data_IF_049850812679
#
_entry.id   IF_049850812679
#
_cell.length_a   1.000
_cell.length_b   1.000
_cell.length_c   1.000
_cell.angle_alpha   90.00
_cell.angle_beta   90.00
_cell.angle_gamma   90.00
#
_symmetry.space_group_name_H-M   'P 1'
#
loop_
_entity.id
_entity.type
_entity.pdbx_description
1 polymer ?
#
# COMPACT_ATOMS: atom_id res chain seq x y z
N UNK A 1 -53.21 6.06 41.65
CA UNK A 1 -52.41 5.20 40.72
C UNK A 1 -51.91 5.68 39.70
N UNK A 2 -50.90 7.24 40.25
CA UNK A 2 -50.37 8.09 39.43
C UNK A 2 -49.07 7.17 38.10
N UNK A 3 -48.90 7.23 36.71
CA UNK A 3 -48.31 6.34 35.74
C UNK A 3 -47.10 7.15 35.80
N UNK A 4 -45.87 7.10 36.41
CA UNK A 4 -44.61 8.27 36.02
C UNK A 4 -44.03 7.63 34.40
N UNK A 5 -44.23 8.98 33.97
CA UNK A 5 -43.54 8.28 32.20
C UNK A 5 -42.26 8.58 32.61
N UNK A 6 -41.22 7.98 32.39
CA UNK A 6 -40.22 7.82 32.61
C UNK A 6 -39.33 8.47 30.99
N UNK A 7 -38.81 9.71 31.66
CA UNK A 7 -38.00 10.83 29.78
C UNK A 7 -36.52 10.25 30.20
N UNK A 8 -36.32 8.92 29.76
CA UNK A 8 -34.56 7.77 29.53
C UNK A 8 -34.87 7.55 28.13
N UNK A 9 -34.92 8.66 27.34
CA UNK A 9 -34.41 8.44 25.58
C UNK A 9 -33.80 9.34 25.22
N UNK A 10 -33.04 9.97 25.77
CA UNK A 10 -32.36 11.29 25.46
C UNK A 10 -30.67 10.73 24.90
N UNK A 11 -31.05 9.56 23.46
CA UNK A 11 -29.92 9.16 22.76
C UNK A 11 -28.60 9.88 23.48
N UNK A 12 -27.42 8.88 24.19
CA UNK A 12 -26.36 9.97 24.55
C UNK A 12 -25.45 10.45 23.18
N UNK A 13 -25.34 11.64 23.27
CA UNK A 13 -24.70 12.59 22.69
C UNK A 13 -23.19 11.74 22.33
N UNK A 14 -22.70 10.90 21.60
CA UNK A 14 -21.64 10.69 21.12
C UNK A 14 -20.60 11.28 22.00
N UNK A 15 -20.13 10.80 23.37
CA UNK A 15 -18.84 11.66 24.08
C UNK A 15 -17.87 10.89 23.37
N UNK A 16 -16.72 11.70 22.62
CA UNK A 16 -16.02 11.04 22.52
C UNK A 16 -14.77 10.93 24.22
N UNK A 17 -14.31 9.86 23.96
CA UNK A 17 -13.60 9.38 24.79
C UNK A 17 -12.37 10.95 25.21
N UNK A 18 -12.34 11.51 26.41
CA UNK A 18 -11.14 12.38 26.63
C UNK A 18 -9.65 11.99 26.42
N UNK A 19 -9.51 10.55 26.79
CA UNK A 19 -8.75 9.41 26.92
C UNK A 19 -7.66 9.70 25.63
N UNK A 20 -6.87 10.32 25.29
CA UNK A 20 -5.72 11.14 24.38
C UNK A 20 -5.89 11.44 22.75
N UNK A 21 -6.69 12.69 23.21
CA UNK A 21 -6.34 13.59 21.68
C UNK A 21 -4.99 13.47 21.22
N UNK A 22 -4.12 12.55 21.78
CA UNK A 22 -2.71 12.17 20.72
C UNK A 22 -2.85 11.53 19.55
N UNK A 23 -3.71 12.56 18.93
CA UNK A 23 -4.06 12.18 17.50
C UNK A 23 -3.40 11.37 17.02
N UNK A 24 -3.34 10.14 15.79
CA UNK A 24 -2.49 9.45 15.16
C UNK A 24 -0.96 10.04 14.08
N UNK A 25 -1.29 11.90 14.78
CA UNK A 25 -0.46 12.58 14.67
C UNK A 25 1.12 11.78 14.90
N UNK A 26 1.49 11.42 15.96
CA UNK A 26 2.84 10.90 16.55
C UNK A 26 3.08 9.94 15.22
N UNK A 27 2.61 8.93 14.62
CA UNK A 27 2.88 7.90 14.27
C UNK A 27 2.24 8.48 12.46
N UNK A 28 2.57 9.75 12.02
CA UNK A 28 2.76 10.34 11.00
C UNK A 28 3.78 11.30 10.45
N UNK A 29 4.04 10.73 9.02
CA UNK A 29 5.68 10.89 9.46
C UNK A 29 6.26 12.39 9.50
N UNK A 30 7.16 13.11 9.89
CA UNK A 30 7.50 14.46 10.06
C UNK A 30 7.51 15.33 8.39
N UNK A 31 7.37 14.60 7.81
CA UNK A 31 8.07 15.02 6.41
C UNK A 31 6.87 14.61 5.20
N UNK A 32 6.64 16.19 4.67
CA UNK A 32 6.13 15.72 2.98
C UNK A 32 6.59 14.55 2.20
N UNK A 33 5.79 13.89 1.82
CA UNK A 33 6.30 12.41 1.48
C UNK A 33 6.47 12.81 -0.28
N UNK A 34 7.13 12.78 -0.75
CA UNK A 34 7.79 12.61 -2.23
C UNK A 34 8.20 11.30 -2.70
N UNK A 35 7.15 10.75 -3.51
CA UNK A 35 7.38 9.09 -4.17
C UNK A 35 7.98 9.32 -5.54
N UNK A 36 8.29 8.74 -5.44
CA UNK A 36 9.28 7.77 -6.79
C UNK A 36 8.80 6.33 -6.87
N UNK A 37 9.14 5.98 -7.98
CA UNK A 37 8.85 4.53 -8.24
C UNK A 37 10.10 3.39 -8.08
N UNK A 38 10.00 2.23 -7.83
CA UNK A 38 10.90 1.14 -7.80
C UNK A 38 10.11 0.03 -7.68
N UNK A 39 10.98 -1.07 -8.14
CA UNK A 39 11.01 -2.66 -7.80
C UNK A 39 11.64 -2.76 -6.61
N UNK A 40 10.14 -3.20 -6.02
CA UNK A 40 10.36 -4.10 -4.76
C UNK A 40 10.02 -5.67 -4.76
N UNK A 41 11.17 -6.26 -3.94
CA UNK A 41 11.92 -7.40 -3.92
C UNK A 41 11.56 -8.12 -3.00
N UNK A 42 10.66 -9.19 -3.02
CA UNK A 42 10.43 -9.84 -1.33
C UNK A 42 9.93 -11.23 -1.51
N UNK A 43 10.08 -12.00 -0.31
CA UNK A 43 9.27 -13.20 -0.03
C UNK A 43 7.95 -12.88 0.36
N UNK A 44 7.53 -13.87 -0.27
CA UNK A 44 5.75 -14.11 0.62
C UNK A 44 6.01 -15.34 1.50
N UNK A 45 5.10 -15.24 2.98
CA UNK A 45 5.09 -16.06 3.49
C UNK A 45 4.56 -17.76 3.55
N UNK A 46 4.12 -17.29 2.18
CA UNK A 46 3.17 -18.48 1.76
C UNK A 46 3.94 -19.63 0.43
N UNK A 47 4.93 -18.77 -0.12
CA UNK A 47 5.98 -19.69 -1.37
C UNK A 47 7.24 -19.23 -0.73
N UNK A 48 7.58 -19.29 0.34
CA UNK A 48 9.34 -18.68 0.80
C UNK A 48 10.54 -19.49 -0.40
N UNK A 49 9.92 -20.13 -1.59
CA UNK A 49 11.19 -20.35 -2.08
C UNK A 49 11.21 -19.35 -3.31
N UNK A 50 10.03 -18.40 -3.35
CA UNK A 50 9.99 -17.82 -4.28
C UNK A 50 10.33 -16.11 -4.06
N UNK A 51 10.99 -15.51 -4.73
CA UNK A 51 11.25 -13.90 -4.78
C UNK A 51 10.01 -13.24 -5.36
N UNK A 52 9.20 -12.64 -4.90
CA UNK A 52 8.37 -11.72 -5.71
C UNK A 52 8.91 -10.49 -6.01
N UNK A 53 8.78 -10.01 -7.12
CA UNK A 53 9.07 -8.69 -7.56
C UNK A 53 7.48 -7.87 -8.03
N UNK A 54 6.96 -6.90 -8.06
CA UNK A 54 6.42 -5.77 -7.81
C UNK A 54 6.78 -4.46 -7.64
N UNK A 55 6.06 -3.81 -9.33
CA UNK A 55 5.83 -2.50 -9.24
C UNK A 55 5.28 -1.31 -8.42
N UNK A 56 6.26 -0.74 -7.21
CA UNK A 56 5.39 0.24 -6.48
C UNK A 56 6.14 1.62 -6.22
N UNK A 57 5.71 2.68 -5.31
CA UNK A 57 6.35 3.78 -5.37
C UNK A 57 6.49 3.72 -3.63
N UNK A 58 7.95 4.46 -3.82
CA UNK A 58 8.24 4.26 -3.05
C UNK A 58 8.78 5.61 -2.19
N UNK A 59 8.95 6.37 -0.97
CA UNK A 59 8.79 7.77 -0.38
C UNK A 59 10.19 7.44 -0.62
N UNK A 60 11.16 8.92 -0.82
CA UNK A 60 12.40 9.18 -1.33
C UNK A 60 13.68 9.89 0.00
N UNK A 61 12.48 10.11 1.09
CA UNK A 61 12.86 10.73 2.06
C UNK A 61 12.96 9.43 3.44
N UNK A 62 11.94 8.55 3.36
CA UNK A 62 11.75 7.43 4.64
C UNK A 62 11.39 6.39 3.93
N UNK A 63 11.27 5.70 2.87
CA UNK A 63 11.13 4.28 2.03
C UNK A 63 10.02 3.84 1.84
N UNK A 64 8.68 4.85 2.46
CA UNK A 64 7.40 4.46 3.07
C UNK A 64 6.71 3.92 1.26
N UNK A 65 6.48 2.40 1.67
CA UNK A 65 5.97 2.41 0.56
C UNK A 65 4.71 2.38 0.14
N UNK A 66 4.00 2.46 -0.89
CA UNK A 66 2.39 2.38 -1.52
C UNK A 66 2.61 1.68 -2.39
N UNK A 67 0.95 1.91 -2.88
CA UNK A 67 0.64 0.80 -4.44
C UNK A 67 1.43 2.18 -5.59
N UNK A 68 1.76 1.49 -6.49
CA UNK A 68 1.47 1.90 -7.73
C UNK A 68 1.40 3.42 -8.17
N UNK A 69 2.00 3.88 -8.83
CA UNK A 69 1.44 5.70 -9.60
C UNK A 69 0.44 5.13 -10.85
N UNK A 70 -0.89 6.02 -10.73
CA UNK A 70 -1.56 6.20 -11.81
C UNK A 70 -1.18 6.63 -12.86
N UNK A 71 -0.25 7.24 -13.03
CA UNK A 71 0.97 7.77 -13.72
C UNK A 71 2.04 6.87 -13.91
N UNK A 72 2.20 5.42 -14.14
CA UNK A 72 3.16 4.86 -13.88
C UNK A 72 4.10 5.19 -14.90
N UNK A 73 5.50 5.19 -14.89
CA UNK A 73 6.60 5.37 -16.35
C UNK A 73 6.41 3.76 -16.58
N UNK A 74 6.40 3.34 -15.97
CA UNK A 74 5.98 1.53 -16.51
C UNK A 74 4.61 1.30 -16.87
N UNK A 75 4.28 1.58 -18.25
CA UNK A 75 3.01 1.75 -19.16
C UNK A 75 2.55 0.23 -19.68
N UNK A 76 3.87 -0.35 -20.08
CA UNK A 76 3.58 -1.73 -20.82
C UNK A 76 3.48 -3.05 -19.55
N UNK A 77 3.16 -2.88 -18.15
CA UNK A 77 3.22 -3.53 -17.34
C UNK A 77 1.80 -4.02 -17.30
N UNK A 78 0.89 -3.63 -18.38
CA UNK A 78 -0.40 -4.33 -18.58
C UNK A 78 -0.60 -4.49 -19.90
N UNK A 79 -0.85 -5.80 -20.42
CA UNK A 79 -0.93 -6.09 -22.08
C UNK A 79 -2.74 -6.57 -22.09
N UNK A 80 -2.63 -6.02 -23.11
CA UNK A 80 -4.18 -6.17 -23.91
C UNK A 80 -4.20 -7.46 -24.38
N UNK A 81 -5.07 -8.11 -23.99
CA UNK A 81 -5.49 -9.72 -24.62
C UNK A 81 -6.64 -10.03 -25.00
N UNK A 82 -6.81 -9.91 -26.21
CA UNK A 82 -8.09 -10.32 -26.61
C UNK A 82 -8.71 -12.16 -26.47
N UNK A 83 -9.33 -12.68 -25.95
CA UNK A 83 -9.86 -13.54 -25.13
C UNK A 83 -11.14 -13.83 -25.88
N UNK A 84 -11.35 -15.49 -26.08
CA UNK A 84 -13.11 -15.32 -26.65
C UNK A 84 -13.75 -14.96 -26.06
N UNK A 85 -13.99 -14.64 -24.93
CA UNK A 85 -14.82 -14.18 -23.71
C UNK A 85 -14.66 -12.80 -24.10
N UNK A 86 -13.61 -11.48 -24.57
CA UNK A 86 -13.64 -10.48 -24.76
C UNK A 86 -12.35 -9.61 -24.88
N UNK A 87 -12.44 -8.53 -24.61
CA UNK A 87 -10.89 -8.29 -24.16
C UNK A 87 -10.60 -8.12 -22.58
N UNK A 88 -8.98 -8.78 -22.29
CA UNK A 88 -8.54 -8.62 -21.12
C UNK A 88 -7.75 -8.02 -20.72
N UNK A 89 -6.94 -7.41 -19.71
CA UNK A 89 -5.59 -6.92 -19.16
C UNK A 89 -5.06 -7.97 -18.22
N UNK A 90 -3.78 -8.41 -18.87
CA UNK A 90 -2.70 -9.24 -18.39
C UNK A 90 -1.83 -8.69 -17.82
N UNK A 91 -1.21 -8.78 -16.67
CA UNK A 91 0.01 -8.14 -16.10
C UNK A 91 1.11 -8.87 -16.28
N UNK A 92 2.30 -8.54 -16.92
CA UNK A 92 3.32 -8.72 -17.31
C UNK A 92 3.78 -9.78 -16.18
N UNK A 93 4.40 -11.21 -16.32
CA UNK A 93 5.13 -11.64 -15.19
C UNK A 93 6.34 -11.25 -14.28
N UNK A 94 6.10 -11.36 -13.26
CA UNK A 94 7.45 -10.44 -12.13
C UNK A 94 8.29 -11.11 -12.59
N UNK A 95 9.35 -11.77 -13.62
CA UNK A 95 10.36 -11.88 -14.27
C UNK A 95 10.81 -11.05 -14.92
N UNK A 96 10.02 -10.75 -16.54
CA UNK A 96 9.89 -9.89 -17.03
C UNK A 96 9.87 -8.57 -16.67
N UNK A 97 9.26 -7.93 -15.44
CA UNK A 97 9.52 -6.92 -15.17
C UNK A 97 10.49 -6.63 -14.62
N UNK A 98 10.94 -7.53 -13.66
CA UNK A 98 12.28 -7.52 -13.08
C UNK A 98 13.64 -7.33 -14.14
N UNK A 99 13.73 -8.28 -14.83
CA UNK A 99 14.69 -8.01 -16.27
C UNK A 99 14.83 -7.00 -17.02
N UNK A 100 13.44 -6.25 -17.65
CA UNK A 100 13.12 -5.00 -18.24
C UNK A 100 13.30 -3.97 -17.23
N UNK A 101 13.08 -3.74 -15.91
CA UNK A 101 13.36 -2.38 -15.45
C UNK A 101 14.18 -2.42 -14.30
N UNK A 102 14.93 -3.41 -13.71
CA UNK A 102 16.35 -3.10 -12.47
C UNK A 102 17.03 -2.42 -12.71
N UNK A 103 17.45 -2.08 -13.99
CA UNK A 103 18.71 -1.13 -14.59
C UNK A 103 18.02 0.07 -14.96
N UNK A 104 17.21 0.24 -14.64
CA UNK A 104 16.29 1.78 -14.60
C UNK A 104 15.86 2.60 -13.87
N UNK A 105 14.72 1.31 -12.80
CA UNK A 105 14.70 2.37 -11.39
C UNK A 105 15.55 1.48 -10.31
N UNK A 106 15.48 1.92 -9.21
CA UNK A 106 15.53 1.72 -7.89
C UNK A 106 15.07 0.25 -7.43
N UNK A 107 15.90 -0.52 -7.26
CA UNK A 107 15.51 -2.17 -6.77
C UNK A 107 15.69 -2.10 -5.01
N UNK A 108 14.20 -2.48 -4.37
CA UNK A 108 14.08 -3.08 -2.88
C UNK A 108 14.11 -3.99 -2.89
N UNK A 109 14.90 -4.45 -1.49
CA UNK A 109 14.64 -5.99 -1.24
C UNK A 109 14.13 -5.57 0.34
N UNK A 110 13.04 -6.51 0.71
CA UNK A 110 11.92 -6.35 1.77
C UNK A 110 11.95 -7.98 2.42
N UNK A 111 12.22 -8.37 3.64
CA UNK A 111 11.47 -9.97 3.87
C UNK A 111 9.67 -10.07 3.89
N UNK A 112 9.45 -9.10 4.33
CA UNK A 112 7.88 -9.16 4.67
C UNK A 112 7.10 -7.78 4.02
N UNK A 113 6.48 -7.74 2.61
CA UNK A 113 5.96 -6.67 2.45
C UNK A 113 4.73 -5.91 3.03
N UNK A 114 4.05 -7.18 3.77
CA UNK A 114 2.99 -7.20 4.58
C UNK A 114 2.96 -6.37 5.88
N UNK A 115 4.34 -7.02 6.84
CA UNK A 115 4.92 -6.01 8.08
C UNK A 115 5.40 -5.16 7.94
N UNK A 116 6.33 -4.64 6.65
CA UNK A 116 7.59 -4.27 6.63
C UNK A 116 6.98 -2.92 5.50
N UNK A 117 6.82 -1.60 5.99
CA UNK A 117 5.58 -1.16 5.19
C UNK A 117 6.50 0.01 4.60
N UNK A 118 7.85 -0.07 4.89
CA UNK A 118 8.72 0.43 4.01
C UNK A 118 10.25 0.13 3.49
N UNK A 119 10.96 0.54 2.59
CA UNK A 119 12.40 -0.02 2.40
C UNK A 119 13.48 0.85 2.90
N UNK A 120 14.33 0.17 3.08
CA UNK A 120 15.45 0.33 3.45
C UNK A 120 16.21 1.22 2.26
N UNK A 121 16.35 2.54 2.67
CA UNK A 121 17.29 3.68 1.85
C UNK A 121 18.80 3.85 1.35
N UNK A 122 19.33 3.32 2.51
CA UNK A 122 20.98 3.32 2.40
C UNK A 122 21.13 3.57 3.83
#
# INVERSE_FOLDING_TARGET
MERKFSSDLEIPKYLKRKENDISKANKKSKHKHRYEEGLIRYKWNWEENKIHTSLNRYCTICGKINDKMKNSIVIDYMKKVDTPVGKRYIQISEDILYDTYHGRLPVFFVEDICKEKCVNLG
#
